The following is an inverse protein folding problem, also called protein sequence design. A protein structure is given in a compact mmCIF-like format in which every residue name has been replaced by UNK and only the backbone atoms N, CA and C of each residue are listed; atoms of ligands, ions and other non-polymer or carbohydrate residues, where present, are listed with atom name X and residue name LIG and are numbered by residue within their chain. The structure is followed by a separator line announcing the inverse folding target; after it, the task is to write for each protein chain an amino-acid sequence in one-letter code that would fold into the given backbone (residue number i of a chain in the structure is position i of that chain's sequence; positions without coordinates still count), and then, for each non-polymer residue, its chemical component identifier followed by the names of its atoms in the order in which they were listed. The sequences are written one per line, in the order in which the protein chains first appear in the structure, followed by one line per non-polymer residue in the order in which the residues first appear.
data_IF_838289620783
#
_entry.id   IF_838289620783
#
_cell.length_a   1.000
_cell.length_b   1.000
_cell.length_c   1.000
_cell.angle_alpha   90.00
_cell.angle_beta   90.00
_cell.angle_gamma   90.00
#
_symmetry.space_group_name_H-M   'P 1'
#
loop_
_entity.id
_entity.type
_entity.pdbx_description
1 polymer ?
#
# COMPACT_ATOMS: atom_id res chain seq x y z
N UNK A 1 10.05 11.17 10.05
CA UNK A 1 8.36 10.60 10.23
C UNK A 1 8.43 9.19 10.45
N UNK A 2 9.13 8.40 9.02
CA UNK A 2 8.97 7.02 9.25
C UNK A 2 9.97 6.46 10.48
N UNK A 3 10.85 6.97 10.76
CA UNK A 3 12.09 6.34 12.02
C UNK A 3 11.27 6.60 13.15
N UNK A 4 10.58 7.87 13.67
CA UNK A 4 10.53 7.82 15.22
C UNK A 4 8.12 7.52 15.25
N UNK A 5 8.08 7.47 14.41
CA UNK A 5 6.39 7.07 14.49
C UNK A 5 5.72 5.58 14.89
N UNK A 6 6.66 4.55 14.55
CA UNK A 6 6.57 3.36 14.98
C UNK A 6 7.25 2.83 16.46
N UNK A 7 8.24 4.05 17.40
CA UNK A 7 8.42 3.63 18.54
C UNK A 7 7.20 3.52 19.50
N UNK A 8 6.58 4.84 19.23
CA UNK A 8 5.38 4.27 21.03
C UNK A 8 4.16 3.34 20.97
N UNK A 9 4.18 2.77 19.70
CA UNK A 9 3.49 1.09 19.57
C UNK A 9 4.40 0.35 19.65
N UNK A 10 5.35 0.14 19.09
CA UNK A 10 6.41 -1.01 19.70
C UNK A 10 6.92 -0.86 21.15
N UNK A 11 7.06 0.42 21.41
CA UNK A 11 7.34 0.43 23.26
C UNK A 11 6.27 -0.16 24.01
N UNK A 12 4.68 0.40 23.27
CA UNK A 12 3.51 -0.45 23.97
C UNK A 12 3.54 -1.65 23.94
N UNK A 13 4.39 -2.50 22.87
CA UNK A 13 3.92 -3.49 22.69
C UNK A 13 5.06 -4.52 23.46
N UNK A 14 6.80 -3.70 23.51
CA UNK A 14 7.18 -4.30 24.35
C UNK A 14 7.13 -4.64 25.90
N UNK A 15 6.16 -3.20 26.22
CA UNK A 15 5.51 -3.28 27.89
C UNK A 15 4.79 -4.37 27.92
N UNK A 16 3.73 -4.61 27.20
CA UNK A 16 2.60 -5.39 27.45
C UNK A 16 3.23 -6.85 27.72
N UNK A 17 4.71 -7.26 27.13
CA UNK A 17 5.07 -8.64 27.37
C UNK A 17 5.75 -8.42 28.66
N UNK A 18 6.03 -7.58 29.39
CA UNK A 18 6.10 -7.41 30.75
C UNK A 18 5.35 -7.39 31.81
N UNK A 19 4.51 -6.55 31.57
CA UNK A 19 3.06 -6.36 32.68
C UNK A 19 2.16 -7.44 32.05
N UNK A 20 1.81 -8.11 31.50
CA UNK A 20 0.78 -9.18 31.44
C UNK A 20 0.81 -10.11 32.10
N UNK A 21 0.19 -10.70 32.67
CA UNK A 21 0.40 -11.76 33.29
C UNK A 21 0.51 -13.05 32.51
N UNK A 22 1.78 -14.36 32.93
CA UNK A 22 1.54 -15.47 32.00
C UNK A 22 0.56 -16.69 32.97
N UNK A 23 -0.19 -17.78 32.24
CA UNK A 23 -0.81 -18.14 32.85
C UNK A 23 -0.66 -19.46 32.27
N UNK A 24 -0.77 -20.88 33.16
CA UNK A 24 -0.23 -22.14 33.02
C UNK A 24 -1.59 -22.87 31.87
N UNK A 25 -1.13 -23.02 30.58
CA UNK A 25 -2.13 -23.77 29.77
C UNK A 25 -1.76 -25.08 29.94
N UNK A 26 -2.63 -25.84 30.05
CA UNK A 26 -2.53 -27.58 30.70
C UNK A 26 -2.45 -28.07 28.98
N UNK A 27 -2.53 -27.93 27.98
CA UNK A 27 -3.46 -28.05 26.45
C UNK A 27 -1.59 -27.82 26.33
N UNK A 28 -1.06 -26.78 26.11
CA UNK A 28 0.70 -26.85 25.81
C UNK A 28 1.41 -27.21 26.69
N UNK A 29 1.14 -27.44 27.92
CA UNK A 29 2.04 -27.36 28.88
C UNK A 29 3.29 -26.65 29.26
N UNK A 30 2.75 -25.53 29.15
CA UNK A 30 3.89 -24.08 28.81
C UNK A 30 3.26 -22.72 29.56
N UNK A 31 3.68 -22.26 29.90
CA UNK A 31 3.19 -20.59 30.36
C UNK A 31 3.11 -19.87 29.47
N UNK A 32 2.13 -19.25 28.82
CA UNK A 32 1.53 -18.80 28.27
C UNK A 32 1.14 -17.03 28.52
N UNK A 33 1.28 -15.95 27.97
CA UNK A 33 0.46 -14.88 28.12
C UNK A 33 -1.23 -15.50 28.35
N UNK A 34 -1.85 -14.59 29.32
CA UNK A 34 -2.83 -14.78 29.88
C UNK A 34 -3.68 -13.67 28.90
N UNK A 35 -3.24 -13.19 28.03
CA UNK A 35 -4.00 -12.20 27.26
C UNK A 35 -3.71 -12.91 26.10
N UNK A 36 -4.63 -12.62 24.76
CA UNK A 36 -4.16 -12.89 23.58
C UNK A 36 -3.64 -11.66 22.68
N UNK A 37 -2.60 -12.36 22.01
CA UNK A 37 -2.07 -11.01 21.45
C UNK A 37 -2.64 -10.06 20.52
N UNK A 38 -3.55 -9.99 20.03
CA UNK A 38 -4.60 -9.34 19.37
C UNK A 38 -5.31 -8.43 20.14
N UNK A 39 -5.84 -8.83 21.74
CA UNK A 39 -5.65 -8.12 22.97
C UNK A 39 -5.29 -7.29 24.11
N UNK A 40 -4.15 -7.78 23.78
CA UNK A 40 -2.92 -7.01 24.40
C UNK A 40 -2.93 -5.14 24.56
N UNK A 41 -2.71 -4.53 23.73
CA UNK A 41 -3.30 -3.23 23.32
C UNK A 41 -4.62 -2.76 24.19
N UNK A 42 -5.91 -3.07 23.80
CA UNK A 42 -7.21 -2.73 24.50
C UNK A 42 -6.57 -3.68 25.81
N UNK A 43 -6.26 -4.37 26.51
CA UNK A 43 -6.18 -4.88 27.45
C UNK A 43 -5.04 -3.87 28.73
N UNK A 44 -3.99 -3.57 28.31
CA UNK A 44 -3.10 -2.54 28.27
C UNK A 44 -3.84 -0.88 28.93
N UNK A 45 -4.64 -0.43 27.67
CA UNK A 45 -5.19 0.83 27.79
C UNK A 45 -6.36 1.00 28.88
N UNK A 46 -7.20 -0.94 28.86
CA UNK A 46 -7.68 -0.77 30.10
C UNK A 46 -7.75 -0.82 31.94
N UNK A 47 -5.93 -1.24 32.03
CA UNK A 47 -5.17 -1.74 33.09
C UNK A 47 -4.38 -0.73 33.69
N UNK A 48 -4.43 0.33 32.71
CA UNK A 48 -3.31 0.85 32.86
C UNK A 48 -3.43 2.35 32.70
N UNK A 49 -4.58 2.94 31.98
CA UNK A 49 -5.16 4.30 31.98
C UNK A 49 -6.43 4.63 33.20
N UNK A 50 -6.41 5.52 33.76
CA UNK A 50 -7.21 6.17 33.97
C UNK A 50 -8.54 6.78 33.46
N UNK A 51 -9.75 6.93 34.45
CA UNK A 51 -11.08 7.23 33.03
C UNK A 51 -11.07 8.00 31.77
N UNK A 52 -10.31 9.16 32.41
CA UNK A 52 -10.69 10.77 31.74
C UNK A 52 -9.38 10.19 30.66
N UNK A 53 -8.31 9.82 30.76
CA UNK A 53 -7.19 9.45 29.49
C UNK A 53 -7.41 8.27 28.41
N UNK A 54 -8.20 7.19 29.08
CA UNK A 54 -9.06 6.05 28.13
C UNK A 54 -9.90 6.38 27.50
N UNK A 55 -10.40 7.49 27.79
CA UNK A 55 -11.96 8.21 27.04
C UNK A 55 -11.34 8.68 26.32
N UNK A 56 -10.06 9.93 26.39
CA UNK A 56 -9.82 10.77 25.20
C UNK A 56 -8.55 9.66 23.97
N UNK A 57 -7.84 8.45 24.88
CA UNK A 57 -7.79 7.81 23.88
C UNK A 57 -8.29 6.92 22.86
N UNK A 58 -9.79 6.43 23.50
CA UNK A 58 -10.63 5.87 22.49
C UNK A 58 -11.00 6.85 21.35
N UNK A 59 -11.59 7.94 21.98
CA UNK A 59 -12.42 9.29 21.07
C UNK A 59 -11.26 9.71 19.68
N UNK A 60 -9.70 10.12 20.09
CA UNK A 60 -8.66 9.92 19.74
C UNK A 60 -8.87 8.75 18.33
N UNK A 61 -8.47 7.50 18.77
CA UNK A 61 -8.43 6.22 18.10
C UNK A 61 -10.12 6.03 16.87
N UNK A 62 -11.40 6.86 17.51
CA UNK A 62 -12.39 6.87 16.48
C UNK A 62 -12.12 7.88 16.23
N UNK A 63 -11.70 8.77 16.10
CA UNK A 63 -11.91 10.23 15.09
C UNK A 63 -10.67 9.58 13.88
N UNK A 64 -9.50 8.91 14.73
CA UNK A 64 -8.43 8.23 13.19
C UNK A 64 -8.81 7.25 12.79
N UNK A 65 -10.11 6.39 13.12
CA UNK A 65 -10.75 5.74 11.98
C UNK A 65 -11.85 6.34 11.01
N UNK A 66 -12.56 7.08 11.41
CA UNK A 66 -13.27 7.87 11.19
C UNK A 66 -13.17 8.86 9.61
N UNK A 67 -11.97 9.26 10.10
CA UNK A 67 -10.68 10.08 8.85
C UNK A 67 -10.71 9.26 7.89
N UNK A 68 -9.76 7.82 8.20
CA UNK A 68 -9.27 6.97 7.30
C UNK A 68 -11.13 6.28 6.40
N UNK A 69 -11.72 6.01 7.13
CA UNK A 69 -12.93 5.80 6.20
C UNK A 69 -13.43 6.51 5.81
N UNK A 70 -13.76 7.55 5.96
CA UNK A 70 -14.74 8.62 5.21
C UNK A 70 -13.84 8.78 3.95
N UNK A 71 -12.33 9.06 4.01
CA UNK A 71 -11.90 8.81 2.86
C UNK A 71 -11.65 8.66 1.94
N UNK A 72 -11.45 7.03 2.07
CA UNK A 72 -11.81 5.95 1.43
C UNK A 72 -13.31 5.45 0.95
N UNK A 73 -14.11 5.65 1.19
CA UNK A 73 -15.24 5.43 1.05
C UNK A 73 -15.67 6.62 -0.12
N UNK A 74 -15.58 7.62 0.08
CA UNK A 74 -15.42 9.08 -0.65
C UNK A 74 -14.75 8.90 -1.94
N UNK A 75 -13.75 8.47 -1.72
CA UNK A 75 -12.91 7.97 -3.00
C UNK A 75 -12.98 6.95 -3.99
N UNK A 76 -13.73 5.61 -3.62
CA UNK A 76 -14.48 4.36 -3.93
C UNK A 76 -15.36 4.91 -4.38
N UNK A 77 -16.54 6.03 -3.64
CA UNK A 77 -17.92 6.01 -4.42
C UNK A 77 -17.15 7.04 -5.64
N UNK A 78 -16.55 8.19 -5.07
CA UNK A 78 -16.03 8.66 -6.47
C UNK A 78 -15.40 7.93 -7.70
N UNK A 79 -14.95 6.98 -7.75
CA UNK A 79 -14.10 6.06 -8.52
C UNK A 79 -15.83 5.22 -9.09
N UNK A 80 -16.37 4.63 -8.64
CA UNK A 80 -17.50 3.97 -9.12
C UNK A 80 -17.88 4.59 -9.94
N UNK A 81 -18.68 6.23 -9.47
CA UNK A 81 -19.47 7.14 -10.35
C UNK A 81 -19.14 7.25 -11.26
N UNK A 82 -17.35 7.95 -11.39
CA UNK A 82 -17.09 8.21 -12.77
C UNK A 82 -16.42 7.18 -13.82
N UNK A 83 -15.91 6.55 -13.43
CA UNK A 83 -15.21 5.23 -13.86
C UNK A 83 -15.99 4.04 -13.75
N UNK A 84 -17.02 4.26 -13.59
CA UNK A 84 -18.03 2.51 -13.76
C UNK A 84 -19.07 3.25 -14.09
N UNK A 85 -20.32 4.31 -13.17
CA UNK A 85 -21.31 4.32 -13.91
C UNK A 85 -21.35 5.33 -14.83
N UNK A 86 -20.76 6.39 -14.98
CA UNK A 86 -21.10 7.50 -16.23
C UNK A 86 -20.79 6.81 -17.19
N UNK A 87 -19.71 6.06 -17.59
CA UNK A 87 -19.27 5.27 -19.12
C UNK A 87 -20.26 4.66 -19.61
N UNK A 88 -20.49 3.24 -18.25
CA UNK A 88 -21.57 2.68 -18.33
C UNK A 88 -23.04 3.16 -19.17
N UNK A 89 -23.25 4.21 -18.78
CA UNK A 89 -24.32 5.31 -18.67
C UNK A 89 -24.70 5.77 -19.77
N UNK A 90 -23.31 6.60 -20.06
CA UNK A 90 -23.22 6.51 -21.90
C UNK A 90 -23.20 5.85 -22.78
N UNK A 91 -23.02 4.92 -22.76
CA UNK A 91 -22.66 3.12 -23.73
C UNK A 91 -24.28 3.30 -23.47
N UNK A 92 -25.16 2.86 -22.52
CA UNK A 92 -26.63 2.95 -22.65
C UNK A 92 -27.76 3.42 -23.61
N UNK A 93 -26.75 4.89 -23.25
CA UNK A 93 -27.60 6.01 -23.73
C UNK A 93 -27.19 6.20 -25.47
N UNK A 94 -27.46 6.01 -26.29
CA UNK A 94 -26.94 5.93 -27.68
C UNK A 94 -26.81 7.31 -28.44
N UNK A 95 -26.85 8.37 -27.25
CA UNK A 95 -26.48 10.05 -27.53
C UNK A 95 -25.49 10.09 -26.75
N UNK A 96 -24.33 10.43 -27.21
CA UNK A 96 -23.54 11.22 -25.85
C UNK A 96 -23.70 12.56 -25.91
N UNK A 97 -24.54 12.39 -24.69
CA UNK A 97 -24.61 14.15 -24.08
C UNK A 97 -23.11 14.85 -24.26
N UNK A 98 -23.40 16.38 -24.40
CA UNK A 98 -21.95 16.69 -25.04
C UNK A 98 -21.13 16.63 -22.84
N UNK A 99 -19.82 16.52 -22.61
CA UNK A 99 -19.08 16.46 -21.97
C UNK A 99 -19.58 17.95 -21.26
N UNK A 100 -20.52 17.54 -19.63
CA UNK A 100 -20.58 19.00 -18.90
C UNK A 100 -19.13 19.41 -18.17
N UNK A 101 -19.40 21.07 -18.62
CA UNK A 101 -17.85 21.52 -18.25
C UNK A 101 -17.08 20.86 -16.49
N UNK A 102 -16.26 21.02 -16.29
CA UNK A 102 -16.22 20.51 -15.36
C UNK A 102 -16.24 21.66 -13.60
N UNK A 103 -16.56 22.80 -14.18
CA UNK A 103 -17.33 23.53 -13.39
C UNK A 103 -19.03 22.83 -13.16
N UNK A 104 -19.36 22.22 -13.76
CA UNK A 104 -20.97 21.44 -13.71
C UNK A 104 -20.70 20.39 -12.84
N UNK A 105 -19.98 19.88 -12.69
CA UNK A 105 -19.48 18.14 -12.19
C UNK A 105 -19.72 18.37 -10.29
N UNK A 106 -19.89 19.53 -9.73
CA UNK A 106 -20.21 19.86 -8.18
C UNK A 106 -21.31 19.92 -8.13
N UNK A 107 -22.66 20.03 -8.59
CA UNK A 107 -23.59 20.14 -8.58
C UNK A 107 -24.54 19.29 -7.58
N UNK A 108 -25.50 20.00 -6.84
CA UNK A 108 -26.07 19.22 -5.59
C UNK A 108 -26.64 17.20 -5.67
N UNK A 109 -27.11 17.77 -7.00
CA UNK A 109 -27.42 16.26 -7.28
C UNK A 109 -26.60 15.28 -7.52
N UNK A 110 -24.90 15.62 -7.84
CA UNK A 110 -24.14 14.93 -8.06
C UNK A 110 -23.12 14.39 -6.84
N UNK A 111 -23.06 14.79 -6.16
CA UNK A 111 -22.46 15.02 -4.43
C UNK A 111 -23.84 14.33 -3.87
N UNK A 112 -25.28 14.33 -4.29
CA UNK A 112 -26.05 13.35 -3.76
C UNK A 112 -25.91 11.78 -4.32
N UNK A 113 -25.48 11.63 -5.51
CA UNK A 113 -25.23 10.01 -6.06
C UNK A 113 -24.03 10.21 -5.82
N UNK A 114 -23.04 10.54 -5.15
CA UNK A 114 -21.65 10.28 -4.45
C UNK A 114 -22.20 9.64 -3.42
N UNK A 115 -23.21 10.28 -2.34
CA UNK A 115 -23.57 9.64 -1.16
C UNK A 115 -24.46 8.51 -1.05
N UNK A 116 -25.06 8.50 -2.20
CA UNK A 116 -26.20 6.66 -2.26
C UNK A 116 -25.06 5.89 -2.57
N UNK A 117 -24.04 6.23 -3.13
CA UNK A 117 -22.58 4.83 -3.89
C UNK A 117 -21.83 4.76 -2.26
N UNK A 118 -21.82 5.79 -1.14
CA UNK A 118 -21.39 5.05 -0.31
C UNK A 118 -21.88 3.88 0.67
N UNK A 119 -23.17 4.05 0.37
CA UNK A 119 -24.09 2.84 1.12
C UNK A 119 -23.81 1.38 0.95
N UNK A 120 -23.65 1.36 -0.40
CA UNK A 120 -23.35 -0.11 -1.44
C UNK A 120 -21.77 -0.24 -1.38
N UNK A 121 -20.93 0.83 -1.31
CA UNK A 121 -19.35 0.93 -0.89
C UNK A 121 -19.41 0.24 0.60
N UNK A 122 -19.81 0.73 1.89
CA UNK A 122 -19.61 0.09 3.05
C UNK A 122 -20.34 -0.49 3.25
N UNK A 123 -21.62 -1.05 3.07
CA UNK A 123 -22.08 -2.57 2.92
C UNK A 123 -21.30 -3.66 2.79
N UNK A 124 -20.66 -3.46 1.15
CA UNK A 124 -19.44 -4.32 0.71
C UNK A 124 -18.18 -4.34 1.73
N UNK A 125 -17.52 -3.37 2.29
CA UNK A 125 -16.53 -3.33 3.21
C UNK A 125 -17.10 -4.05 4.33
N UNK A 126 -18.24 -4.05 5.08
CA UNK A 126 -18.52 -4.71 5.75
C UNK A 126 -18.47 -6.43 5.72
N UNK A 127 -19.44 -6.41 4.92
CA UNK A 127 -19.48 -7.88 4.46
C UNK A 127 -18.52 -8.77 4.64
N UNK A 128 -17.26 -7.34 3.82
CA UNK A 128 -15.90 -8.72 3.20
C UNK A 128 -15.11 -8.87 4.67
N UNK A 129 -15.33 -7.34 5.97
CA UNK A 129 -14.88 -7.53 7.26
C UNK A 129 -15.13 -8.38 7.95
N UNK A 130 -16.31 -9.00 8.37
CA UNK A 130 -17.02 -10.04 9.16
C UNK A 130 -16.80 -11.26 7.89
N UNK A 131 -15.93 -11.67 7.09
CA UNK A 131 -15.19 -12.74 7.25
C UNK A 131 -13.78 -13.00 7.48
N UNK A 132 -13.50 -12.18 8.56
CA UNK A 132 -12.05 -12.30 9.54
C UNK A 132 -12.20 -12.03 10.51
N UNK A 133 -11.88 -12.59 11.36
CA UNK A 133 -11.64 -12.94 12.97
C UNK A 133 -10.77 -11.85 13.49
N UNK A 134 -9.37 -11.76 12.79
CA UNK A 134 -8.26 -11.06 13.11
C UNK A 134 -7.63 -10.50 11.85
N UNK A 135 -7.82 -8.62 12.58
CA UNK A 135 -6.82 -7.59 12.01
C UNK A 135 -5.45 -8.28 10.63
N UNK A 136 -4.84 -8.92 11.40
CA UNK A 136 -3.58 -9.45 10.38
C UNK A 136 -3.90 -10.22 9.54
N UNK A 137 -4.54 -11.14 9.74
CA UNK A 137 -5.21 -12.08 8.93
C UNK A 137 -5.74 -11.03 7.01
N UNK A 138 -6.57 -10.52 8.06
CA UNK A 138 -7.09 -9.34 6.82
C UNK A 138 -5.88 -8.42 6.25
N UNK A 139 -5.15 -8.03 7.26
CA UNK A 139 -4.04 -7.89 6.13
C UNK A 139 -3.12 -8.13 5.23
N UNK A 140 -2.67 -9.33 5.44
CA UNK A 140 -2.05 -10.63 4.49
C UNK A 140 -2.79 -10.67 4.02
N UNK A 141 -3.94 -10.96 3.82
CA UNK A 141 -5.22 -11.53 2.57
C UNK A 141 -5.26 -10.46 1.65
N UNK A 142 -4.91 -9.26 1.91
CA UNK A 142 -5.03 -8.03 1.32
C UNK A 142 -3.59 -7.88 0.22
N UNK A 143 -2.39 -7.98 1.44
CA UNK A 143 -1.29 -7.77 0.71
C UNK A 143 -1.04 -9.24 -0.39
N UNK A 144 -1.93 -10.14 0.09
CA UNK A 144 -1.45 -11.38 -1.44
C UNK A 144 -2.27 -10.88 -2.26
N UNK A 145 -3.24 -10.24 -2.07
CA UNK A 145 -4.43 -9.70 -3.46
C UNK A 145 -3.71 -8.89 -4.16
N UNK A 146 -3.22 -7.49 -3.34
CA UNK A 146 -2.71 -6.65 -3.72
C UNK A 146 -0.90 -7.06 -4.40
N UNK A 147 -0.07 -8.05 -4.42
CA UNK A 147 1.09 -8.35 -4.28
C UNK A 147 1.43 -8.29 -6.09
N UNK A 148 0.53 -9.42 -6.86
CA UNK A 148 0.75 -9.54 -8.19
C UNK A 148 0.74 -7.72 -9.02
N UNK A 149 -0.44 -7.03 -8.52
CA UNK A 149 -0.65 -5.69 -9.04
C UNK A 149 0.49 -5.02 -8.76
N UNK A 150 1.53 -5.00 -7.94
CA UNK A 150 2.66 -3.58 -7.47
C UNK A 150 3.41 -3.77 -8.83
N UNK A 151 4.16 -4.61 -9.27
CA UNK A 151 5.07 -4.85 -10.84
C UNK A 151 4.32 -3.77 -11.63
N UNK A 152 3.46 -4.06 -11.71
CA UNK A 152 2.85 -3.36 -13.54
C UNK A 152 2.38 -1.94 -13.07
N UNK A 153 2.16 -1.33 -11.91
CA UNK A 153 1.94 -0.19 -11.55
C UNK A 153 3.29 0.91 -11.32
N UNK A 154 4.28 0.08 -10.78
CA UNK A 154 5.80 0.38 -10.71
C UNK A 154 6.32 1.03 -12.38
N UNK A 155 5.85 -0.53 -13.17
CA UNK A 155 6.30 -0.55 -14.65
C UNK A 155 5.96 0.42 -15.40
N UNK A 156 4.81 0.80 -14.84
CA UNK A 156 4.05 2.00 -16.02
C UNK A 156 4.57 3.40 -16.23
N UNK A 157 5.84 3.40 -15.19
CA UNK A 157 6.37 4.52 -15.03
C UNK A 157 7.77 4.74 -15.84
N UNK A 158 8.20 3.45 -17.06
CA UNK A 158 9.43 2.86 -16.64
C UNK A 158 9.49 2.44 -18.06
N UNK A 159 8.15 2.30 -18.49
CA UNK A 159 7.90 1.85 -20.14
C UNK A 159 6.46 1.91 -20.40
N UNK A 160 7.04 2.62 -21.43
CA UNK A 160 5.72 3.23 -22.78
C UNK A 160 4.51 2.77 -22.74
N UNK A 161 4.73 1.27 -22.60
CA UNK A 161 4.06 0.19 -23.61
C UNK A 161 2.66 -0.11 -22.49
N UNK A 162 3.18 -0.11 -21.22
CA UNK A 162 2.23 -0.71 -20.32
C UNK A 162 0.62 0.42 -20.47
N UNK A 163 -0.34 -0.45 -20.88
CA UNK A 163 -1.60 -0.34 -20.69
C UNK A 163 -2.57 -0.80 -19.85
N UNK A 164 -3.88 -0.03 -19.89
CA UNK A 164 -5.13 -0.37 -18.58
C UNK A 164 -4.99 -1.56 -18.78
N UNK A 165 -4.93 -2.63 -20.10
CA UNK A 165 -5.35 -3.61 -20.18
C UNK A 165 -3.92 -4.44 -19.28
N UNK A 166 -2.93 -4.21 -19.14
CA UNK A 166 -2.28 -4.53 -18.52
C UNK A 166 -2.37 -4.41 -17.09
N UNK A 167 -2.58 -3.77 -16.76
CA UNK A 167 -3.41 -2.99 -15.18
C UNK A 167 -4.38 -4.00 -14.90
N UNK A 168 -5.30 -3.97 -15.56
CA UNK A 168 -6.60 -4.99 -15.41
C UNK A 168 -6.20 -6.38 -15.59
N UNK A 169 -5.28 -6.98 -16.39
CA UNK A 169 -4.98 -8.39 -16.34
C UNK A 169 -3.89 -8.82 -14.88
N UNK A 170 -3.39 -7.87 -14.55
CA UNK A 170 -2.46 -8.01 -13.60
C UNK A 170 -3.06 -8.18 -12.09
N UNK A 171 -4.35 -6.93 -12.10
CA UNK A 171 -5.47 -6.90 -10.77
C UNK A 171 -6.52 -8.58 -11.04
N UNK A 172 -6.89 -8.92 -11.95
CA UNK A 172 -7.85 -9.97 -12.05
C UNK A 172 -6.93 -11.28 -12.11
N UNK A 173 -5.93 -11.18 -12.24
CA UNK A 173 -4.96 -12.37 -12.41
C UNK A 173 -4.38 -12.55 -10.85
N UNK A 174 -4.00 -11.49 -9.91
CA UNK A 174 -3.98 -11.29 -8.57
C UNK A 174 -4.61 -11.68 -7.35
N UNK A 175 -5.86 -11.29 -8.19
CA UNK A 175 -7.28 -11.41 -7.18
C UNK A 175 -7.60 -13.14 -7.58
N UNK A 176 -7.28 -13.46 -8.26
CA UNK A 176 -7.82 -15.23 -9.00
C UNK A 176 -6.64 -15.69 -8.14
N UNK A 177 -5.63 -15.95 -8.86
CA UNK A 177 -4.35 -16.59 -8.06
C UNK A 177 -3.81 -16.30 -6.05
N UNK A 178 -4.35 -14.75 -5.68
CA UNK A 178 -4.00 -15.14 -4.56
C UNK A 178 -5.10 -15.86 -3.41
N UNK A 179 -6.66 -15.79 -4.19
CA UNK A 179 -7.51 -16.20 -3.74
C UNK A 179 -7.47 -18.08 -3.86
N UNK A 180 -6.98 -18.85 -4.57
CA UNK A 180 -7.00 -19.89 -4.90
C UNK A 180 -5.61 -20.11 -4.28
N UNK A 181 -4.50 -19.68 -3.91
CA UNK A 181 -3.23 -19.81 -3.18
C UNK A 181 -3.86 -19.96 -2.12
N UNK A 182 -4.46 -19.08 -1.17
CA UNK A 182 -4.82 -18.90 0.16
C UNK A 182 -5.77 -20.11 0.64
N UNK A 183 -6.26 -20.43 -0.50
CA UNK A 183 -7.35 -21.87 -0.14
C UNK A 183 -6.98 -23.09 -0.44
N UNK A 184 -6.22 -23.30 -1.55
CA UNK A 184 -5.86 -24.05 -2.01
C UNK A 184 -4.29 -24.74 -2.23
N UNK A 185 -4.25 -26.09 -2.19
CA UNK A 185 -2.73 -26.32 -2.48
C UNK A 185 -1.83 -26.20 -1.06
N UNK A 186 -0.24 -26.53 -1.75
CA UNK A 186 0.60 -26.64 -0.63
C UNK A 186 1.16 -25.26 0.15
N UNK A 187 0.49 -23.85 -0.13
CA UNK A 187 0.13 -22.41 -0.10
C UNK A 187 -1.06 -22.09 0.39
N UNK A 188 -1.75 -22.95 0.84
CA UNK A 188 -3.36 -22.39 1.62
C UNK A 188 -2.13 -22.55 2.82
N UNK A 189 -3.49 -21.20 3.44
CA UNK A 189 -3.18 -21.12 5.01
C UNK A 189 -3.29 -22.15 5.76
N UNK A 190 -1.90 -21.93 6.86
CA UNK A 190 -2.16 -23.27 7.91
C UNK A 190 -3.16 -22.79 8.81
N UNK A 191 -4.22 -23.44 9.52
CA UNK A 191 -5.05 -23.13 10.91
C UNK A 191 -4.37 -22.18 12.11
N UNK A 192 -3.07 -22.96 11.87
CA UNK A 192 -2.23 -22.81 13.20
C UNK A 192 -1.22 -21.81 12.62
N UNK A 193 -1.27 -20.17 13.61
CA UNK A 193 -0.04 -19.61 14.26
C UNK A 193 0.90 -19.04 13.06
N UNK A 194 1.84 -19.09 12.97
CA UNK A 194 2.63 -18.14 12.15
C UNK A 194 2.63 -18.95 11.00
N UNK A 195 1.88 -17.98 9.63
CA UNK A 195 1.76 -17.93 8.48
C UNK A 195 3.45 -18.16 7.76
N UNK A 196 4.12 -19.02 7.82
CA UNK A 196 5.16 -19.34 7.07
C UNK A 196 5.20 -19.17 5.75
N UNK A 197 4.03 -19.43 4.92
CA UNK A 197 3.79 -19.56 3.67
C UNK A 197 3.20 -18.35 3.07
N UNK A 198 3.48 -16.72 3.67
CA UNK A 198 2.95 -15.69 3.83
C UNK A 198 4.15 -14.74 2.99
N UNK A 199 4.87 -15.32 2.93
CA UNK A 199 6.06 -14.93 1.44
C UNK A 199 6.41 -15.41 0.26
N UNK A 200 6.36 -17.25 0.16
CA UNK A 200 6.33 -18.11 -0.82
C UNK A 200 4.80 -17.23 -1.87
N UNK A 201 4.09 -17.51 -1.29
CA UNK A 201 2.52 -17.07 -1.41
C UNK A 201 2.57 -15.59 -2.17
N UNK A 202 3.08 -14.78 -1.82
CA UNK A 202 3.38 -13.34 -2.38
C UNK A 202 3.89 -13.56 -3.69
N UNK A 203 5.14 -14.16 -3.19
CA UNK A 203 5.88 -14.31 -4.58
C UNK A 203 5.23 -15.17 -5.64
N UNK A 204 4.58 -16.21 -5.63
CA UNK A 204 3.74 -16.90 -6.33
C UNK A 204 2.78 -15.89 -7.37
N UNK A 205 2.30 -14.95 -6.46
CA UNK A 205 1.13 -14.55 -6.97
C UNK A 205 1.53 -13.41 -8.14
N UNK A 206 2.84 -12.86 -7.53
CA UNK A 206 3.77 -11.64 -8.59
C UNK A 206 4.03 -12.53 -9.51
N UNK A 207 4.99 -13.71 -9.76
CA UNK A 207 4.96 -14.46 -10.76
C UNK A 207 3.72 -15.02 -11.45
N UNK A 208 2.50 -15.60 -11.53
CA UNK A 208 1.49 -16.40 -12.09
C UNK A 208 1.22 -14.64 -12.56
N UNK A 209 0.83 -13.98 -11.52
CA UNK A 209 0.32 -12.48 -12.54
C UNK A 209 1.20 -11.85 -13.36
N UNK A 210 2.27 -12.07 -13.20
CA UNK A 210 3.72 -11.45 -14.33
C UNK A 210 3.19 -12.05 -15.53
N UNK A 211 2.99 -13.34 -15.45
CA UNK A 211 2.72 -14.41 -17.17
C UNK A 211 1.97 -14.23 -17.77
N UNK A 212 0.66 -13.43 -16.57
CA UNK A 212 -0.65 -12.97 -17.75
C UNK A 212 -0.69 -11.41 -17.78
N UNK A 213 -0.17 -10.72 -17.01
CA UNK A 213 -0.14 -9.27 -17.85
C UNK A 213 0.81 -8.95 -18.52
N UNK A 214 1.81 -10.18 -18.67
CA UNK A 214 3.28 -9.19 -19.48
C UNK A 214 2.49 -9.52 -21.07
N UNK A 215 2.14 -10.68 -21.21
CA UNK A 215 1.75 -11.09 -22.82
C UNK A 215 0.41 -10.20 -23.24
N UNK A 216 -0.56 -10.27 -22.02
CA UNK A 216 -1.40 -9.02 -21.70
C UNK A 216 -1.05 -7.48 -22.64
N UNK A 217 -0.21 -6.92 -22.23
CA UNK A 217 0.41 -5.83 -22.45
C UNK A 217 1.26 -5.72 -23.77
N UNK A 218 1.73 -7.04 -24.54
CA UNK A 218 2.07 -7.21 -25.90
C UNK A 218 0.62 -7.25 -26.75
N UNK A 219 -0.26 -7.98 -26.49
CA UNK A 219 -1.23 -8.28 -27.11
C UNK A 219 -2.49 -7.19 -27.35
N UNK A 220 -2.13 -6.08 -26.38
CA UNK A 220 -3.05 -5.02 -26.14
C UNK A 220 -2.31 -3.79 -27.26
N UNK A 221 -3.60 -3.24 -27.78
CA UNK A 221 -3.07 -1.99 -28.45
C UNK A 221 -2.23 -0.85 -27.13
N UNK A 222 -1.40 0.04 -27.95
CA UNK A 222 -0.89 1.01 -26.83
C UNK A 222 -1.08 2.24 -27.09
N UNK A 223 -1.14 2.75 -26.14
CA UNK A 223 -1.83 4.59 -26.23
C UNK A 223 -1.35 5.00 -27.28
N UNK A 224 -2.37 6.23 -27.86
CA UNK A 224 -1.49 6.59 -28.90
C UNK A 224 -0.52 7.73 -29.18
N UNK A 225 0.33 7.35 -29.96
CA UNK A 225 1.22 8.30 -30.26
C UNK A 225 1.51 9.80 -29.46
N UNK A 226 0.47 10.77 -29.56
CA UNK A 226 0.00 12.11 -29.40
C UNK A 226 0.08 11.94 -27.73
N UNK A 227 -0.53 11.38 -27.47
CA UNK A 227 -0.75 11.01 -25.54
C UNK A 227 0.60 10.74 -25.05
N UNK A 228 1.21 10.04 -25.45
CA UNK A 228 2.65 9.54 -25.18
C UNK A 228 3.57 10.43 -25.29
N UNK A 229 3.36 11.29 -26.80
CA UNK A 229 4.66 12.29 -26.85
C UNK A 229 4.10 13.25 -25.34
N UNK A 230 3.14 13.93 -25.19
CA UNK A 230 2.52 14.65 -24.15
C UNK A 230 2.66 14.29 -23.09
N UNK A 231 2.74 13.07 -22.63
CA UNK A 231 3.12 12.50 -20.86
C UNK A 231 4.28 12.60 -21.40
N UNK A 232 5.37 12.32 -22.31
CA UNK A 232 6.51 12.74 -22.17
C UNK A 232 7.43 14.10 -21.85
N UNK A 233 6.67 15.15 -22.84
CA UNK A 233 7.03 16.44 -22.66
C UNK A 233 6.63 16.62 -21.34
N UNK A 234 5.72 16.66 -20.24
CA UNK A 234 5.41 17.11 -19.42
C UNK A 234 5.10 16.32 -17.97
N UNK A 235 6.04 15.32 -17.95
CA UNK A 235 6.41 14.11 -16.75
C UNK A 235 8.03 14.36 -16.75
N UNK A 236 8.52 13.60 -18.29
CA UNK A 236 9.88 13.21 -18.55
C UNK A 236 9.98 11.99 -18.13
N UNK A 237 9.56 11.20 -17.89
CA UNK A 237 9.74 9.70 -17.30
C UNK A 237 11.49 8.85 -17.49
N UNK A 238 12.26 8.57 -16.72
CA UNK A 238 13.29 8.51 -16.60
C UNK A 238 12.80 6.41 -17.21
N UNK A 239 14.23 6.29 -17.58
CA UNK A 239 14.26 4.56 -17.66
C UNK A 239 14.65 4.23 -19.32
N UNK A 240 14.95 3.58 -19.66
CA UNK A 240 15.00 2.87 -21.17
C UNK A 240 13.75 2.75 -21.84
N UNK A 241 12.65 2.26 -21.15
CA UNK A 241 11.77 2.08 -22.12
C UNK A 241 11.11 3.27 -22.57
N UNK A 242 11.03 4.18 -22.43
CA UNK A 242 11.02 5.66 -22.92
C UNK A 242 11.92 6.42 -23.66
N UNK A 243 12.89 5.57 -24.59
CA UNK A 243 14.08 6.16 -25.28
C UNK A 243 13.16 6.22 -26.70
N UNK A 244 12.03 5.16 -27.37
CA UNK A 244 11.67 5.58 -29.03
C UNK A 244 10.66 6.59 -28.63
N UNK A 245 9.85 7.18 -27.02
CA UNK A 245 8.77 8.13 -27.44
C UNK A 245 9.64 9.55 -27.56
N UNK A 246 10.89 9.58 -26.34
CA UNK A 246 11.49 10.67 -25.84
C UNK A 246 12.57 10.99 -27.30
N UNK A 247 12.96 10.07 -28.80
CA UNK A 247 13.16 10.38 -30.01
C UNK A 247 12.06 11.03 -30.29
N UNK A 248 10.87 10.19 -30.72
CA UNK A 248 9.89 11.13 -31.44
C UNK A 248 8.95 12.70 -30.79
N UNK A 249 9.83 12.86 -29.33
CA UNK A 249 9.21 13.80 -29.18
C UNK A 249 10.23 15.07 -29.33
N UNK A 250 11.14 14.74 -29.37
CA UNK A 250 12.78 15.74 -30.09
C UNK A 250 13.31 16.07 -28.87
N UNK A 251 13.13 15.02 -28.15
CA UNK A 251 13.57 15.43 -26.34
C UNK A 251 14.13 15.24 -26.03
N UNK A 252 15.69 15.22 -24.81
CA UNK A 252 16.98 15.19 -24.64
C UNK A 252 16.40 13.15 -24.02
N UNK A 253 17.22 12.23 -24.17
CA UNK A 253 17.32 10.68 -23.45
C UNK A 253 17.01 10.85 -22.03
N UNK A 254 16.08 9.46 -21.80
CA UNK A 254 15.44 9.55 -20.26
C UNK A 254 16.95 9.37 -19.77
N UNK A 255 16.84 10.14 -18.59
CA UNK A 255 17.82 9.83 -17.37
C UNK A 255 17.66 7.87 -17.28
N UNK A 256 19.27 7.86 -16.55
CA UNK A 256 19.33 6.57 -16.01
C UNK A 256 19.02 5.96 -15.38
N UNK A 257 18.59 4.49 -15.03
CA UNK A 257 17.91 4.26 -14.14
C UNK A 257 18.68 3.66 -12.54
N UNK A 258 19.90 3.41 -13.34
CA UNK A 258 20.46 3.04 -12.67
C UNK A 258 20.91 3.73 -11.22
N UNK A 259 21.54 5.18 -11.56
CA UNK A 259 22.07 6.13 -10.54
C UNK A 259 20.43 6.46 -9.37
N UNK A 260 19.38 6.27 -10.06
CA UNK A 260 18.16 6.52 -9.48
C UNK A 260 18.15 5.54 -8.54
N UNK A 261 17.81 4.42 -8.77
CA UNK A 261 18.06 2.99 -8.06
C UNK A 261 19.11 3.25 -7.14
N UNK A 262 19.94 3.61 -7.43
CA UNK A 262 21.15 3.43 -6.50
C UNK A 262 20.71 4.56 -5.32
N UNK A 263 20.75 5.63 -5.48
CA UNK A 263 19.96 6.45 -4.40
C UNK A 263 18.77 6.09 -3.74
N UNK A 264 17.72 5.30 -4.26
CA UNK A 264 16.44 4.86 -3.50
C UNK A 264 17.16 4.02 -2.65
N UNK A 265 17.92 3.33 -3.16
CA UNK A 265 18.38 1.74 -2.27
C UNK A 265 19.07 2.06 -1.17
N UNK A 266 20.22 3.43 -1.47
CA UNK A 266 20.82 4.17 -0.54
C UNK A 266 19.92 4.95 0.65
N UNK A 267 18.77 5.63 0.42
CA UNK A 267 17.90 6.30 1.24
C UNK A 267 16.99 5.18 1.63
N UNK A 268 16.46 3.80 1.11
CA UNK A 268 15.76 2.83 1.84
C UNK A 268 16.81 2.35 3.28
N UNK A 269 18.01 2.02 2.83
CA UNK A 269 18.70 1.31 3.86
C UNK A 269 19.33 2.26 4.94
N UNK A 270 19.41 3.54 4.28
CA UNK A 270 19.59 4.14 5.44
C UNK A 270 18.57 4.76 6.68
N UNK A 271 16.86 4.53 6.04
CA UNK A 271 15.83 4.54 6.44
C UNK A 271 16.15 3.41 7.41
N UNK A 272 15.95 1.94 6.91
CA UNK A 272 16.52 0.62 7.70
C UNK A 272 17.27 0.70 8.86
N UNK A 273 17.99 1.31 8.29
CA UNK A 273 19.38 1.50 9.56
C UNK A 273 19.05 2.58 10.51
N UNK A 274 18.59 3.51 10.36
CA UNK A 274 17.99 4.55 11.46
C UNK A 274 16.98 3.69 12.70
N UNK A 275 15.99 2.80 11.88
CA UNK A 275 14.76 2.40 12.55
C UNK A 275 15.55 1.05 13.96
N UNK A 276 16.45 0.06 12.83
CA UNK A 276 16.89 -0.62 14.07
C UNK A 276 17.97 -0.44 14.71
N UNK A 277 19.23 0.94 14.88
CA UNK A 277 19.55 2.07 15.36
C UNK A 277 18.77 2.26 17.03
N UNK A 278 17.97 2.89 16.11
CA UNK A 278 16.56 3.78 17.23
C UNK A 278 15.88 2.47 18.15
N UNK A 279 15.93 0.97 17.34
CA UNK A 279 15.63 -0.01 17.81
C UNK A 279 16.54 -0.50 19.22
N UNK A 280 17.71 -0.93 18.82
CA UNK A 280 18.86 -1.20 19.98
C UNK A 280 19.25 -0.28 20.70
N UNK A 281 18.92 1.00 20.88
CA UNK A 281 19.27 1.98 21.70
C UNK A 281 17.99 1.97 22.74
N UNK A 282 16.89 1.69 22.22
CA UNK A 282 15.49 1.46 23.25
C UNK A 282 16.16 0.06 23.86
N UNK A 283 16.30 -1.14 23.08
CA UNK A 283 16.51 -2.81 24.10
C UNK A 283 17.82 -2.08 24.71
N UNK A 284 18.24 -1.43 25.18
CA UNK A 284 19.72 -1.06 26.04
C UNK A 284 20.77 -1.74 25.15
N UNK A 285 20.85 -1.50 23.70
CA UNK A 285 22.37 -1.87 23.26
C UNK A 285 22.64 -1.02 22.63
N UNK A 286 22.90 -0.20 23.42
CA UNK A 286 23.93 1.32 22.76
C UNK A 286 24.78 1.18 21.58
N UNK A 287 26.26 0.42 22.26
CA UNK A 287 26.75 0.55 20.89
C UNK A 287 26.62 -0.05 19.60
N UNK A 288 25.56 -1.05 19.51
CA UNK A 288 24.79 -1.58 18.17
C UNK A 288 24.00 -0.42 17.62
N UNK A 289 23.68 0.34 18.90
CA UNK A 289 22.14 1.31 18.04
C UNK A 289 22.68 2.56 17.74
N UNK A 290 24.14 2.93 18.32
CA UNK A 290 24.76 4.29 18.24
C UNK A 290 25.74 3.75 16.35
N UNK A 291 26.11 2.77 16.09
CA UNK A 291 26.88 2.29 15.38
C UNK A 291 25.81 2.23 14.21
N UNK A 292 24.57 1.37 13.97
CA UNK A 292 23.53 1.67 13.16
C UNK A 292 23.33 3.35 12.68
N UNK A 293 22.88 3.84 13.62
CA UNK A 293 22.75 5.25 13.61
C UNK A 293 23.82 6.09 12.56
N UNK A 294 25.18 5.82 12.83
CA UNK A 294 26.09 5.90 12.11
C UNK A 294 26.02 5.63 10.29
N UNK A 295 25.75 4.57 10.09
CA UNK A 295 25.75 3.63 9.15
C UNK A 295 23.96 4.72 8.42
N UNK A 296 23.48 4.65 8.98
CA UNK A 296 21.93 5.61 8.96
C UNK A 296 22.47 7.32 8.37
N UNK A 297 22.70 8.12 9.01
CA UNK A 297 23.93 9.10 8.41
C UNK A 297 24.62 9.29 7.66
N UNK A 298 25.25 8.05 7.46
CA UNK A 298 26.26 7.90 6.06
C UNK A 298 25.22 8.07 4.68
N UNK A 299 24.18 6.95 5.01
CA UNK A 299 23.62 6.77 3.77
C UNK A 299 22.48 7.66 3.60
N UNK A 300 22.22 8.21 4.86
CA UNK A 300 20.77 9.02 4.41
C UNK A 300 21.40 10.66 4.21
N UNK A 301 22.83 11.33 4.66
CA UNK A 301 22.90 12.38 4.67
C UNK A 301 23.53 12.81 3.06
N UNK A 302 24.00 11.50 2.24
CA UNK A 302 24.23 12.02 0.79
C UNK A 302 22.82 12.00 -0.63
N UNK A 303 22.14 10.78 0.31
CA UNK A 303 20.79 10.68 -0.49
C UNK A 303 20.08 12.27 -0.56
N UNK A 304 19.77 12.42 1.37
CA UNK A 304 19.03 13.88 1.05
C UNK A 304 19.67 14.91 0.58
N UNK A 305 21.21 15.57 0.24
CA UNK A 305 21.32 16.27 -0.25
C UNK A 305 21.38 16.44 -1.89
N UNK A 306 21.45 15.03 -2.69
CA UNK A 306 21.21 14.67 -3.82
C UNK A 306 19.49 15.00 -4.26
N UNK A 307 18.59 14.46 -3.29
CA UNK A 307 17.40 15.12 -3.65
C UNK A 307 17.32 16.45 -3.64
N UNK A 308 17.54 17.19 -2.49
CA UNK A 308 17.74 18.44 -2.25
C UNK A 308 17.83 19.38 -3.88
N UNK A 309 18.98 18.62 -4.54
CA UNK A 309 19.86 19.42 -5.51
C UNK A 309 18.60 19.49 -6.40
N UNK A 310 18.10 18.01 -6.73
CA UNK A 310 16.88 18.19 -7.83
C UNK A 310 15.48 18.93 -8.09
N UNK A 311 15.36 18.93 -6.70
CA UNK A 311 14.07 19.95 -6.09
C UNK A 311 14.71 21.33 -6.47
N UNK A 312 15.80 21.97 -6.46
CA UNK A 312 16.32 22.83 -6.23
C UNK A 312 16.36 23.36 -8.17
N UNK A 313 17.25 22.02 -8.76
CA UNK A 313 17.24 22.42 -10.35
C UNK A 313 15.71 21.84 -11.14
N UNK A 314 14.59 23.09 -11.52
CA UNK A 314 13.53 22.29 -11.81
C UNK A 314 13.71 22.28 -13.48
N UNK A 315 14.96 22.20 -14.18
CA UNK A 315 14.62 22.01 -15.75
C UNK A 315 14.21 21.06 -16.44
#
# INVERSE_FOLDING_TARGET
HYVLRPWPWIIVALASLAVIPESFDAELGAWVPAVADKDAFPWMIRSHLGAGARGLLVVAMLGAFMSTVDTHVNLSSAYLLNDVIRPAGRLIRRHPEPEAPAESRGGAGEVWKGRMLALPVMGLVLLIASGFDDIVALYKYLGVIAAGTAPVLILRWYWWRTTAWSEIAAMSASLIAGNLLVRFGPLATPESGLDSMFGPRLLAVILISGAIWIPATWLSRPAGRDRLVAFRRAIRPAGPGWKQIAREAGDSPPAMLAPLLGWALMGTLGIWSAILGTGWLVLGRPLEGVGMLAVAAMLGLPTIRAASRVADDPT
#
